data_IF_911138090540
#
_entry.id   IF_911138090540
#
_cell.length_a   1.000
_cell.length_b   1.000
_cell.length_c   1.000
_cell.angle_alpha   90.00
_cell.angle_beta   90.00
_cell.angle_gamma   90.00
#
_symmetry.space_group_name_H-M   'P 1'
#
loop_
_entity.id
_entity.type
_entity.pdbx_description
1 polymer ?
#
# COMPACT_ATOMS: atom_id res chain seq x y z
N UNK A 1 14.91 -15.15 -11.24
CA UNK A 1 14.12 -14.79 -9.98
C UNK A 1 12.95 -15.45 -10.10
N UNK A 2 11.87 -14.98 -11.32
CA UNK A 2 10.62 -16.17 -10.84
C UNK A 2 10.19 -17.50 -11.21
N UNK A 3 11.67 -18.11 -11.13
CA UNK A 3 11.41 -19.56 -11.48
C UNK A 3 11.62 -20.34 -9.64
N UNK A 4 11.55 -19.07 -8.69
CA UNK A 4 11.83 -19.40 -7.26
C UNK A 4 10.81 -18.73 -6.62
N UNK A 5 9.87 -18.21 -7.02
CA UNK A 5 8.75 -17.93 -6.39
C UNK A 5 7.25 -18.56 -6.51
N UNK A 6 6.69 -19.71 -6.33
CA UNK A 6 5.73 -20.27 -6.31
C UNK A 6 4.70 -19.21 -6.69
N UNK A 7 4.02 -18.73 -5.39
CA UNK A 7 2.93 -17.83 -5.06
C UNK A 7 3.42 -16.82 -4.82
N UNK A 8 2.68 -15.41 -5.41
CA UNK A 8 3.25 -13.86 -4.92
C UNK A 8 1.50 -13.15 -4.57
N UNK A 9 1.98 -12.74 -3.40
CA UNK A 9 1.02 -11.73 -2.78
C UNK A 9 1.43 -10.19 -2.58
N UNK A 10 0.03 -9.54 -3.59
CA UNK A 10 0.57 -8.05 -3.73
C UNK A 10 -0.33 -7.77 -2.72
N UNK A 11 -0.20 -6.29 -1.53
CA UNK A 11 -1.30 -5.91 -0.67
C UNK A 11 -1.36 -4.24 -0.58
N UNK A 12 -2.18 -3.34 -1.21
CA UNK A 12 -1.86 -2.18 -0.91
C UNK A 12 -0.85 -1.43 -2.10
N UNK A 13 -1.07 -2.01 -3.04
CA UNK A 13 0.04 -1.91 -4.34
C UNK A 13 -0.57 -0.45 -5.08
N UNK A 14 0.12 -0.04 -5.30
CA UNK A 14 -0.31 1.08 -6.23
C UNK A 14 0.10 0.96 -8.11
N UNK A 15 -0.49 1.05 -9.30
CA UNK A 15 -0.41 0.83 -10.28
C UNK A 15 -1.26 1.66 -10.93
N UNK A 16 -1.02 1.84 -12.40
CA UNK A 16 -1.58 3.21 -13.12
C UNK A 16 -2.19 3.90 -13.22
N UNK A 17 -1.04 4.73 -11.89
CA UNK A 17 -1.66 6.02 -11.30
C UNK A 17 -2.04 6.98 -12.48
N UNK A 18 -3.06 7.44 -12.34
CA UNK A 18 -3.38 8.90 -12.88
C UNK A 18 -2.66 10.30 -12.98
N UNK A 19 -2.38 11.04 -14.08
CA UNK A 19 -2.04 12.20 -13.83
C UNK A 19 -2.78 13.38 -12.44
N UNK A 20 -3.61 13.21 -11.76
CA UNK A 20 -4.13 13.16 -10.47
C UNK A 20 -3.62 12.70 -9.47
N UNK A 21 -3.85 11.41 -9.73
CA UNK A 21 -3.09 10.30 -7.99
C UNK A 21 -1.46 10.57 -8.03
N UNK A 22 -0.99 11.15 -9.20
CA UNK A 22 0.78 11.49 -8.94
C UNK A 22 0.61 12.74 -8.96
N UNK A 23 0.03 13.24 -8.90
CA UNK A 23 0.22 14.96 -8.50
C UNK A 23 -0.04 14.92 -6.55
N UNK A 24 -1.03 13.98 -6.40
CA UNK A 24 -1.15 13.97 -4.81
C UNK A 24 0.14 13.67 -4.16
N UNK A 25 1.21 12.41 -5.04
CA UNK A 25 1.93 11.96 -4.17
C UNK A 25 3.47 12.89 -4.26
N UNK A 26 3.45 13.62 -5.14
CA UNK A 26 4.46 14.46 -5.40
C UNK A 26 3.89 16.24 -4.72
N UNK A 27 3.14 16.27 -4.39
CA UNK A 27 2.70 17.29 -3.62
C UNK A 27 2.60 16.83 -1.92
N UNK A 28 2.66 15.49 -1.54
CA UNK A 28 2.52 15.02 -0.10
C UNK A 28 4.57 15.37 -0.14
N UNK A 29 5.40 14.71 -1.14
CA UNK A 29 6.94 15.00 -0.99
C UNK A 29 7.62 15.92 -0.66
N UNK A 30 6.68 16.57 -1.98
CA UNK A 30 7.06 18.01 -1.42
C UNK A 30 6.92 19.12 -0.60
N UNK A 31 5.66 18.63 0.58
CA UNK A 31 5.60 19.24 2.05
C UNK A 31 6.21 18.07 2.70
N UNK A 32 6.79 17.21 2.76
CA UNK A 32 7.98 16.24 3.52
C UNK A 32 9.62 17.19 3.51
N UNK A 33 9.67 17.52 2.13
CA UNK A 33 11.11 18.31 1.62
C UNK A 33 11.34 19.26 2.64
N UNK A 34 10.00 20.45 2.77
CA UNK A 34 9.86 21.73 3.82
C UNK A 34 9.53 21.09 4.86
N UNK A 35 9.70 19.99 5.64
CA UNK A 35 9.59 19.99 7.15
C UNK A 35 8.16 20.18 7.53
N UNK A 36 7.06 19.76 6.71
CA UNK A 36 5.89 20.13 6.96
C UNK A 36 5.71 18.43 7.93
N UNK A 37 4.97 18.87 8.97
CA UNK A 37 3.84 17.39 9.70
C UNK A 37 3.10 16.90 8.43
N UNK A 38 3.29 15.50 8.30
CA UNK A 38 2.44 14.56 7.43
C UNK A 38 2.09 13.41 8.14
N UNK A 39 2.64 13.43 9.12
CA UNK A 39 2.11 11.82 10.16
C UNK A 39 0.78 11.65 10.38
N UNK A 40 0.15 12.49 10.69
CA UNK A 40 -1.10 12.64 11.04
C UNK A 40 -1.86 12.24 9.85
N UNK A 41 -1.65 12.95 8.50
CA UNK A 41 -2.05 12.90 7.69
C UNK A 41 -2.19 11.36 6.62
N UNK A 42 -0.64 10.76 6.88
CA UNK A 42 -0.56 9.43 6.87
C UNK A 42 -1.21 8.71 7.18
N UNK A 43 -1.42 8.29 8.59
CA UNK A 43 -2.10 7.66 9.46
C UNK A 43 -3.71 7.72 9.34
N UNK A 44 -4.38 9.06 8.95
CA UNK A 44 -5.65 8.98 8.34
C UNK A 44 -5.82 8.21 7.16
N UNK A 45 -5.21 7.84 6.41
CA UNK A 45 -4.67 7.30 4.81
C UNK A 45 -4.54 5.88 5.63
N UNK A 46 -4.29 5.48 5.92
CA UNK A 46 -3.48 4.08 6.51
C UNK A 46 -4.60 3.03 7.63
N UNK A 47 -5.36 3.97 7.98
CA UNK A 47 -6.09 3.44 8.83
C UNK A 47 -7.68 4.16 9.34
N UNK A 48 -8.60 3.58 9.41
CA UNK A 48 -10.04 4.34 9.46
C UNK A 48 -9.90 5.02 10.88
N UNK A 49 -10.72 6.31 11.21
CA UNK A 49 -11.01 6.93 11.82
C UNK A 49 -11.05 5.95 13.00
N UNK A 50 -12.32 5.07 13.27
CA UNK A 50 -12.93 3.90 14.03
C UNK A 50 -12.00 3.05 14.44
N UNK A 51 -10.84 2.30 13.47
CA UNK A 51 -10.03 1.70 13.97
C UNK A 51 -8.99 2.59 15.27
N UNK A 52 -8.46 3.57 14.82
CA UNK A 52 -7.39 4.38 15.61
C UNK A 52 -7.85 5.05 17.05
N UNK A 53 -9.30 4.99 16.92
CA UNK A 53 -10.03 5.48 18.24
C UNK A 53 -10.27 4.58 18.63
N UNK A 54 -10.25 2.96 18.76
CA UNK A 54 -10.63 1.85 19.12
C UNK A 54 -9.42 1.13 19.87
N UNK A 55 -8.22 1.74 18.97
CA UNK A 55 -6.87 0.97 18.90
C UNK A 55 -5.62 2.14 19.28
N UNK A 56 -5.54 3.42 20.79
CA UNK A 56 -4.96 4.54 20.41
C UNK A 56 -3.42 3.64 20.79
N UNK A 57 -2.75 2.80 21.41
CA UNK A 57 -1.69 1.87 21.02
C UNK A 57 -0.93 2.38 19.99
N UNK A 58 -1.74 1.88 18.85
CA UNK A 58 -1.60 1.60 17.49
C UNK A 58 -1.42 3.14 16.99
N UNK A 59 -2.08 3.99 17.11
CA UNK A 59 -2.21 5.44 16.96
C UNK A 59 -0.47 5.93 17.32
N UNK A 60 -0.29 5.56 18.93
CA UNK A 60 0.82 6.21 19.40
C UNK A 60 2.04 5.37 18.91
N UNK A 61 2.06 4.22 18.56
CA UNK A 61 3.26 3.66 17.80
C UNK A 61 3.35 4.49 16.74
N UNK A 62 2.39 3.95 15.79
CA UNK A 62 3.06 4.60 14.43
C UNK A 62 3.25 6.18 14.69
N UNK A 63 2.79 7.15 15.54
CA UNK A 63 2.60 8.48 15.74
C UNK A 63 5.04 8.74 16.06
N UNK A 64 4.70 7.67 16.94
CA UNK A 64 6.60 7.95 17.22
C UNK A 64 7.34 7.40 16.61
N UNK A 65 7.00 6.62 15.63
CA UNK A 65 7.91 6.23 14.23
C UNK A 65 7.81 7.01 13.79
N UNK A 66 6.39 7.82 12.93
CA UNK A 66 6.49 8.78 11.60
C UNK A 66 7.55 10.04 12.27
N UNK A 67 7.23 10.38 13.79
CA UNK A 67 7.92 11.77 13.95
C UNK A 67 9.46 11.55 14.86
N UNK A 68 10.01 10.12 14.68
CA UNK A 68 11.63 10.26 14.78
C UNK A 68 12.47 10.31 13.63
N UNK A 69 12.69 11.56 14.14
CA UNK A 69 14.15 12.28 13.89
C UNK A 69 14.94 12.57 12.45
N UNK A 70 15.21 13.32 12.54
CA UNK A 70 15.98 14.14 10.87
C UNK A 70 16.95 13.24 10.50
N UNK A 71 17.50 12.38 11.24
CA UNK A 71 18.71 11.92 11.13
C UNK A 71 18.18 10.71 9.95
N UNK A 72 16.83 9.79 10.06
CA UNK A 72 16.26 9.31 9.27
C UNK A 72 15.34 10.15 8.21
N UNK A 73 14.82 11.64 8.02
CA UNK A 73 14.76 11.92 7.52
C UNK A 73 15.29 12.19 6.29
N UNK A 74 16.22 12.12 5.73
CA UNK A 74 17.46 11.79 4.63
C UNK A 74 16.71 10.98 3.61
N UNK A 75 16.75 9.84 4.81
CA UNK A 75 16.77 8.46 3.84
C UNK A 75 15.68 8.13 3.30
N UNK A 76 14.28 8.69 4.16
CA UNK A 76 12.89 9.14 3.71
C UNK A 76 12.05 9.73 2.79
N UNK A 77 13.10 10.91 2.43
CA UNK A 77 13.06 11.49 1.31
C UNK A 77 13.35 11.05 0.71
N UNK A 78 14.67 10.00 0.06
CA UNK A 78 15.41 9.40 -0.85
C UNK A 78 14.37 8.49 -1.08
N UNK A 79 13.44 7.25 0.08
CA UNK A 79 12.82 6.52 -0.65
C UNK A 79 11.41 6.46 -0.77
N UNK A 80 11.03 8.05 -0.61
CA UNK A 80 9.44 8.66 -1.11
C UNK A 80 9.82 9.58 -2.22
N UNK A 81 10.68 10.42 -2.83
CA UNK A 81 11.04 10.54 -3.84
C UNK A 81 11.21 9.27 -5.16
N UNK A 82 11.90 7.90 -4.54
CA UNK A 82 12.13 6.81 -5.35
C UNK A 82 10.30 6.36 -5.79
N UNK A 83 9.30 6.66 -4.46
CA UNK A 83 8.40 6.67 -4.31
C UNK A 83 7.23 7.09 -5.63
N UNK A 84 7.42 8.48 -5.35
CA UNK A 84 6.48 9.34 -6.09
C UNK A 84 6.62 9.37 -7.39
N UNK A 85 8.43 9.43 -8.25
CA UNK A 85 8.47 9.04 -9.39
C UNK A 85 8.62 7.29 -10.21
N UNK A 86 8.40 6.69 -9.48
CA UNK A 86 8.22 5.42 -9.71
C UNK A 86 7.10 5.53 -11.21
N UNK A 87 7.67 4.81 -11.98
CA UNK A 87 6.45 3.99 -13.19
C UNK A 87 6.55 2.77 -13.15
N UNK A 88 5.22 2.30 -13.84
CA UNK A 88 5.21 1.11 -13.81
C UNK A 88 6.04 0.21 -15.02
N UNK A 89 6.30 -0.96 -14.80
CA UNK A 89 6.95 -1.62 -15.76
C UNK A 89 6.08 -2.65 -16.07
N UNK A 90 5.53 -2.13 -17.19
CA UNK A 90 4.14 -2.93 -17.97
C UNK A 90 4.35 -4.23 -18.69
N UNK A 91 5.66 -4.71 -19.22
CA UNK A 91 6.40 -5.83 -20.14
C UNK A 91 6.62 -6.87 -18.59
N UNK A 92 6.94 -6.51 -17.78
CA UNK A 92 7.62 -7.12 -16.80
C UNK A 92 6.38 -7.60 -15.73
N UNK A 93 5.53 -6.77 -15.70
CA UNK A 93 4.33 -7.25 -14.52
C UNK A 93 3.46 -8.02 -15.29
N UNK A 94 3.22 -8.27 -16.63
CA UNK A 94 2.44 -8.91 -18.04
C UNK A 94 3.89 -10.28 -17.74
N UNK A 95 4.87 -10.51 -17.39
CA UNK A 95 5.33 -11.51 -17.31
C UNK A 95 5.55 -12.21 -16.05
N UNK A 96 4.93 -11.92 -14.98
CA UNK A 96 4.61 -12.35 -13.61
C UNK A 96 4.13 -13.71 -14.03
N UNK A 97 4.71 -15.42 -14.31
CA UNK A 97 4.19 -16.09 -14.28
C UNK A 97 3.50 -17.06 -13.05
N UNK A 98 4.24 -16.53 -11.59
CA UNK A 98 3.47 -17.54 -10.32
C UNK A 98 1.99 -16.63 -10.24
N UNK A 99 1.25 -18.01 -9.45
CA UNK A 99 0.22 -17.31 -9.32
C UNK A 99 -0.01 -16.39 -8.22
N UNK A 100 -1.10 -15.21 -8.67
CA UNK A 100 -0.72 -14.03 -7.81
C UNK A 100 -1.93 -13.81 -7.23
N UNK A 101 -2.13 -13.35 -6.11
CA UNK A 101 -2.92 -12.92 -5.40
C UNK A 101 -2.56 -11.07 -5.12
N UNK A 102 -3.83 -10.51 -5.32
CA UNK A 102 -3.80 -8.87 -5.54
C UNK A 102 -4.97 -8.07 -4.52
N UNK A 103 -4.26 -7.74 -3.51
CA UNK A 103 -5.31 -7.44 -2.32
C UNK A 103 -5.33 -5.81 -2.16
N UNK A 104 -6.52 -5.21 -1.79
CA UNK A 104 -6.73 -3.93 -1.04
C UNK A 104 -7.38 -3.81 -0.26
N UNK A 105 -7.43 -2.97 0.81
CA UNK A 105 -8.19 -2.42 1.43
C UNK A 105 -9.68 -1.20 0.81
N UNK A 106 -11.12 -1.60 1.27
CA UNK A 106 -12.19 -0.82 0.31
C UNK A 106 -12.00 0.32 -0.08
N UNK A 107 -11.15 1.25 1.08
CA UNK A 107 -11.53 2.41 1.33
C UNK A 107 -9.99 3.01 1.45
N UNK A 108 -9.32 2.45 0.75
CA UNK A 108 -7.17 2.53 0.57
C UNK A 108 -7.99 3.89 -0.30
N UNK A 109 -7.56 4.93 -0.49
CA UNK A 109 -7.22 6.51 -0.75
C UNK A 109 -5.79 6.15 -1.77
N UNK A 110 -5.03 5.74 -1.49
CA UNK A 110 -3.99 5.89 -1.92
C UNK A 110 -3.26 4.32 -3.11
N UNK A 111 -3.50 3.35 -2.26
CA UNK A 111 -3.64 2.40 -3.65
C UNK A 111 -4.92 1.60 -3.91
N UNK A 112 -5.75 2.31 -4.66
CA UNK A 112 -7.18 2.19 -4.37
C UNK A 112 -7.99 0.81 -5.17
N UNK A 113 -8.77 0.19 -4.87
CA UNK A 113 -9.37 -1.17 -5.29
C UNK A 113 -9.14 -0.83 -6.71
N UNK A 114 -9.57 0.62 -7.84
CA UNK A 114 -9.21 0.42 -9.15
C UNK A 114 -7.97 -0.05 -9.91
N UNK A 115 -6.49 0.50 -8.77
CA UNK A 115 -5.79 0.05 -8.87
C UNK A 115 -5.13 -0.96 -8.87
N UNK A 116 -5.43 -1.86 -7.79
CA UNK A 116 -5.86 -3.29 -7.66
C UNK A 116 -6.29 -3.91 -8.53
N UNK A 117 -6.97 -3.67 -9.21
CA UNK A 117 -8.41 -4.61 -10.00
C UNK A 117 -7.76 -4.49 -12.00
N UNK A 118 -6.73 -3.08 -11.65
CA UNK A 118 -6.01 -3.09 -13.25
C UNK A 118 -5.22 -3.81 -13.13
N UNK A 119 -4.12 -4.06 -11.98
CA UNK A 119 -2.55 -4.62 -11.73
C UNK A 119 -3.26 -6.01 -11.93
N UNK A 120 -4.15 -7.05 -11.19
CA UNK A 120 -4.68 -7.92 -10.95
C UNK A 120 -4.77 -8.54 -12.55
N UNK A 121 -5.43 -7.38 -13.62
CA UNK A 121 -6.40 -7.80 -14.65
C UNK A 121 -4.69 -7.97 -16.05
N UNK A 122 -3.67 -6.91 -15.49
CA UNK A 122 -2.65 -7.35 -16.51
C UNK A 122 -1.28 -8.37 -15.86
N UNK A 123 -1.92 -9.12 -14.19
CA UNK A 123 -0.69 -10.34 -14.37
C UNK A 123 -1.50 -11.27 -14.92
N UNK A 124 -1.00 -12.29 -15.38
CA UNK A 124 -2.14 -13.38 -16.43
C UNK A 124 -2.65 -14.50 -15.33
N UNK A 125 -2.10 -14.80 -14.14
CA UNK A 125 -2.59 -15.74 -13.18
C UNK A 125 -2.91 -15.24 -11.94
N UNK A 126 -3.48 -14.38 -11.68
CA UNK A 126 -4.12 -13.36 -10.71
C UNK A 126 -5.44 -13.67 -10.32
N UNK A 127 -6.04 -13.33 -8.82
CA UNK A 127 -7.13 -12.82 -8.31
C UNK A 127 -6.81 -11.76 -7.72
N UNK A 128 -7.77 -11.28 -7.62
CA UNK A 128 -8.40 -9.87 -7.00
C UNK A 128 -9.29 -10.21 -5.42
N UNK A 129 -9.17 -9.69 -4.60
CA UNK A 129 -9.36 -9.36 -3.50
C UNK A 129 -9.83 -8.23 -3.00
N UNK A 130 -10.75 -7.27 -2.43
CA UNK A 130 -11.09 -6.82 -1.88
C UNK A 130 -11.86 -6.76 -0.37
N UNK A 131 -10.58 -5.81 0.79
CA UNK A 131 -10.69 -6.12 1.95
C UNK A 131 -11.70 -5.10 2.68
N UNK A 132 -13.03 -5.48 2.79
CA UNK A 132 -14.21 -4.35 3.04
C UNK A 132 -13.70 -3.70 4.19
N UNK A 133 -13.79 -2.88 4.07
CA UNK A 133 -13.41 -1.36 5.68
C UNK A 133 -12.60 -1.19 5.85
N UNK A 134 -11.63 -1.55 5.41
CA UNK A 134 -9.92 -1.30 5.36
C UNK A 134 -9.51 -0.38 4.67
N UNK A 135 -8.96 0.40 5.11
CA UNK A 135 -7.52 1.25 4.32
C UNK A 135 -6.27 0.72 4.11
N UNK A 136 -5.15 1.39 4.02
CA UNK A 136 -4.19 0.99 3.67
C UNK A 136 -3.62 0.22 4.26
N UNK A 137 -3.41 -0.14 5.55
CA UNK A 137 -3.05 -0.76 6.79
C UNK A 137 -4.19 -2.14 6.52
N UNK A 138 -4.80 -2.07 6.03
CA UNK A 138 -5.68 -3.43 5.76
C UNK A 138 -4.90 -4.53 6.63
N UNK A 139 -4.25 -4.78 6.18
CA UNK A 139 -3.12 -6.24 6.89
C UNK A 139 -3.31 -6.38 8.40
N UNK A 140 -3.57 -4.68 9.43
CA UNK A 140 -3.36 -4.16 10.12
C UNK A 140 -4.83 -4.68 10.99
N UNK A 141 -5.11 -3.60 9.82
CA UNK A 141 -6.40 -2.92 10.59
C UNK A 141 -7.46 -4.27 10.63
N UNK A 142 -7.75 -5.10 9.49
CA UNK A 142 -8.22 -6.35 9.22
C UNK A 142 -7.78 -7.12 9.06
N UNK A 143 -6.84 -7.92 10.13
CA UNK A 143 -5.86 -8.68 10.34
C UNK A 143 -6.39 -9.95 10.04
N UNK A 144 -7.69 -10.56 10.55
CA UNK A 144 -8.54 -12.08 10.60
C UNK A 144 -8.50 -12.13 8.87
N UNK A 145 -9.61 -11.19 8.43
CA UNK A 145 -10.32 -11.42 7.33
C UNK A 145 -8.95 -11.54 6.04
N UNK A 146 -8.01 -10.48 6.38
CA UNK A 146 -6.50 -10.50 5.29
C UNK A 146 -6.09 -11.93 5.73
N UNK A 147 -5.73 -12.63 6.83
CA UNK A 147 -5.05 -14.01 6.71
C UNK A 147 -6.06 -14.80 6.58
N UNK A 148 -6.93 -14.82 6.66
CA UNK A 148 -7.81 -16.14 6.53
C UNK A 148 -8.01 -16.24 4.81
N UNK A 149 -7.95 -14.82 3.82
CA UNK A 149 -7.58 -14.79 2.51
C UNK A 149 -6.30 -15.58 1.83
N UNK A 150 -5.33 -14.52 2.38
CA UNK A 150 -4.31 -15.47 1.89
C UNK A 150 -3.95 -17.01 2.57
N UNK A 151 -4.32 -17.50 3.63
CA UNK A 151 -4.18 -18.93 4.09
C UNK A 151 -4.99 -20.16 3.22
N UNK A 152 -6.42 -19.12 2.76
CA UNK A 152 -6.98 -19.72 1.67
C UNK A 152 -6.59 -19.82 0.17
N UNK A 153 -5.18 -18.82 0.26
CA UNK A 153 -4.83 -18.56 -1.28
C UNK A 153 -3.34 -19.67 -1.21
N UNK A 154 -2.98 -19.81 -0.38
CA UNK A 154 -1.74 -20.81 0.06
C UNK A 154 -1.94 -22.11 -0.37
N UNK A 155 -3.35 -22.30 0.74
CA UNK A 155 -3.62 -23.60 0.50
C UNK A 155 -4.24 -24.13 -0.75
N UNK A 156 -4.54 -23.92 -1.78
CA UNK A 156 -5.44 -23.70 -3.44
C UNK A 156 -4.26 -23.51 -4.28
#
# INVERSE_FOLDING_TARGET
IQNKVDKLILIGTTYKRTIEERSLVIDRYNQAKLNKPISKQALKRWFTDKYLEENPKTYDSFMNILNKNSVDHKNFLKAYELFANHEDNIPLIQGISSKTLVMTGSDDPGSTPAMSKKLAKDIPNSSYVEIKSGKHLCSIECADDVNMKIRNFINN
#
